data_IF_456495112894
#
_entry.id   IF_456495112894
#
_cell.length_a   1.000
_cell.length_b   1.000
_cell.length_c   1.000
_cell.angle_alpha   90.00
_cell.angle_beta   90.00
_cell.angle_gamma   90.00
#
_symmetry.space_group_name_H-M   'P 1'
#
loop_
_entity.id
_entity.type
_entity.pdbx_description
1 polymer ?
#
# COMPACT_ATOMS: atom_id res chain seq x y z
N UNK A 1 -1.53 -9.41 -19.86
CA UNK A 1 -2.30 -10.34 -19.14
C UNK A 1 -1.89 -9.37 -17.58
N UNK A 2 -2.60 -9.16 -17.06
CA UNK A 2 -2.55 -9.20 -15.82
C UNK A 2 -3.12 -10.23 -15.10
N UNK A 3 -2.39 -10.93 -13.89
CA UNK A 3 -2.68 -11.64 -12.88
C UNK A 3 -3.30 -10.93 -11.78
N UNK A 4 -4.40 -11.18 -11.28
CA UNK A 4 -5.18 -10.85 -10.41
C UNK A 4 -5.10 -11.85 -9.53
N UNK A 5 -4.92 -11.33 -7.90
CA UNK A 5 -4.79 -12.15 -6.66
C UNK A 5 -5.42 -11.70 -5.50
N UNK A 6 -6.53 -12.28 -4.67
CA UNK A 6 -6.92 -11.76 -3.54
C UNK A 6 -6.01 -12.31 -1.94
N UNK A 7 -6.35 -11.15 -1.30
CA UNK A 7 -6.15 -11.73 0.41
C UNK A 7 -6.94 -11.28 0.73
N UNK A 8 -7.04 -11.60 2.17
CA UNK A 8 -8.25 -11.07 3.16
C UNK A 8 -7.40 -11.00 4.07
N UNK A 9 -7.85 -10.00 5.02
CA UNK A 9 -7.41 -9.70 6.24
C UNK A 9 -8.64 -8.87 7.45
N UNK A 10 -8.44 -9.69 8.44
CA UNK A 10 -9.18 -9.04 9.19
C UNK A 10 -9.06 -7.72 9.80
N UNK A 11 -10.07 -7.22 10.00
CA UNK A 11 -10.30 -5.95 10.45
C UNK A 11 -10.26 -6.29 11.90
N UNK A 12 -8.97 -5.57 12.98
CA UNK A 12 -8.96 -5.89 14.47
C UNK A 12 -9.53 -4.48 15.03
N UNK A 13 -9.39 -4.54 16.37
CA UNK A 13 -9.37 -3.00 17.18
C UNK A 13 -8.64 -2.14 16.97
N UNK A 14 -9.95 -1.16 16.87
CA UNK A 14 -8.94 0.13 16.56
C UNK A 14 -9.02 0.49 15.01
N UNK A 15 -9.18 -0.72 14.19
CA UNK A 15 -8.98 -0.66 12.86
C UNK A 15 -8.17 -0.78 12.06
N UNK A 16 -7.09 -1.64 12.85
CA UNK A 16 -5.54 -2.04 12.28
C UNK A 16 -6.05 -3.68 11.44
N UNK A 17 -5.28 -4.01 10.78
CA UNK A 17 -4.95 -5.21 9.83
C UNK A 17 -3.97 -5.42 9.62
N UNK A 18 -3.44 -6.51 9.51
CA UNK A 18 -2.38 -7.05 8.86
C UNK A 18 -2.34 -7.50 7.32
N UNK A 19 -0.60 -6.37 7.07
CA UNK A 19 -0.58 -6.19 5.67
C UNK A 19 -0.54 -8.04 4.89
N UNK A 20 -0.60 -8.71 4.40
CA UNK A 20 -0.24 -10.09 3.86
C UNK A 20 1.12 -9.54 3.62
N UNK A 21 1.39 -10.80 3.95
CA UNK A 21 3.19 -11.07 3.31
C UNK A 21 3.56 -11.30 1.61
N UNK A 22 2.51 -11.48 1.01
CA UNK A 22 2.57 -11.39 -0.24
C UNK A 22 2.19 -10.03 -0.77
N UNK A 23 1.83 -9.08 -0.28
CA UNK A 23 0.91 -8.08 0.01
C UNK A 23 2.36 -6.81 -0.10
N UNK A 24 3.25 -7.30 0.72
CA UNK A 24 4.25 -6.35 1.71
C UNK A 24 5.20 -6.90 0.63
N UNK A 25 5.60 -7.96 -0.35
CA UNK A 25 6.31 -8.33 -0.83
C UNK A 25 6.17 -7.59 -1.97
N UNK A 26 5.19 -7.63 -3.04
CA UNK A 26 4.58 -6.29 -3.80
C UNK A 26 5.03 -5.06 -3.90
N UNK A 27 4.81 -4.69 -2.19
CA UNK A 27 4.90 -2.90 -2.14
C UNK A 27 6.32 -2.96 -1.66
N UNK A 28 6.83 -4.06 -1.39
CA UNK A 28 8.77 -3.77 -1.23
C UNK A 28 8.71 -2.80 0.05
N UNK A 29 7.63 -3.48 1.10
CA UNK A 29 7.91 -2.76 2.58
C UNK A 29 8.21 -3.77 3.39
N UNK A 30 9.07 -2.99 4.46
CA UNK A 30 9.34 -4.02 5.09
C UNK A 30 9.22 -3.51 6.48
N UNK A 31 9.53 -3.97 7.82
CA UNK A 31 9.24 -3.38 9.34
C UNK A 31 9.55 -2.07 9.31
N UNK A 32 8.70 -1.35 9.48
CA UNK A 32 9.64 0.07 9.99
C UNK A 32 8.73 0.87 8.94
N UNK A 33 8.76 0.91 7.97
CA UNK A 33 8.25 1.72 6.86
C UNK A 33 7.26 1.89 6.85
N UNK A 34 6.45 2.91 6.06
CA UNK A 34 4.99 3.30 6.12
C UNK A 34 4.54 3.27 4.76
N UNK A 35 3.43 3.25 4.86
CA UNK A 35 2.54 3.00 3.68
C UNK A 35 1.45 4.31 3.60
N UNK A 36 1.28 4.53 2.14
CA UNK A 36 0.33 6.00 1.92
C UNK A 36 -1.29 4.95 1.61
N UNK A 37 -2.13 5.80 1.40
CA UNK A 37 -3.52 5.42 1.16
C UNK A 37 -3.65 6.13 0.33
N UNK A 38 -4.06 6.02 -0.88
CA UNK A 38 -4.53 7.01 -1.39
C UNK A 38 -5.61 6.83 -2.40
N UNK A 39 -7.17 7.93 -2.06
CA UNK A 39 -8.28 7.57 -2.02
C UNK A 39 -8.46 8.24 -3.35
N UNK A 40 -9.04 7.57 -4.72
CA UNK A 40 -9.56 8.12 -5.67
C UNK A 40 -10.60 7.57 -6.27
N UNK A 41 -11.67 8.45 -6.69
CA UNK A 41 -12.93 8.59 -7.12
C UNK A 41 -13.44 6.90 -6.54
N UNK A 42 -13.45 7.01 -5.62
CA UNK A 42 -14.31 5.76 -4.20
C UNK A 42 -13.28 4.95 -3.96
N UNK A 43 -12.02 4.81 -4.91
CA UNK A 43 -11.20 3.65 -4.59
C UNK A 43 -10.15 3.86 -3.55
N UNK A 44 -9.83 2.79 -3.12
CA UNK A 44 -8.33 3.16 -2.22
C UNK A 44 -7.40 2.08 -2.80
N UNK A 45 -6.03 2.83 -2.60
CA UNK A 45 -5.17 2.23 -2.92
C UNK A 45 -3.52 2.15 -2.06
N UNK A 46 -3.08 1.46 -1.61
CA UNK A 46 -2.13 1.57 -1.14
C UNK A 46 -0.83 1.65 -1.63
N UNK A 47 0.31 2.16 -1.36
CA UNK A 47 1.49 2.48 -1.87
C UNK A 47 2.27 2.59 -0.79
N UNK A 48 4.00 1.98 -1.09
CA UNK A 48 4.74 2.63 -0.25
C UNK A 48 5.34 3.93 -0.40
N UNK A 49 5.47 4.53 1.15
CA UNK A 49 5.55 5.69 1.14
C UNK A 49 6.60 6.18 0.26
N UNK A 50 7.77 5.55 0.94
CA UNK A 50 8.97 6.23 -0.18
C UNK A 50 9.05 6.36 -1.07
N UNK A 51 8.22 4.93 -2.20
CA UNK A 51 8.76 5.13 -3.30
C UNK A 51 7.17 6.06 -4.18
N UNK A 52 6.46 6.71 -3.04
CA UNK A 52 5.49 7.32 -3.48
C UNK A 52 6.11 8.79 -3.15
N UNK A 53 6.88 8.81 -2.33
CA UNK A 53 6.83 10.37 -2.26
C UNK A 53 7.90 10.87 -3.31
N UNK A 54 8.99 10.00 -3.82
CA UNK A 54 9.93 10.21 -4.69
C UNK A 54 9.66 10.64 -5.72
N UNK A 55 8.57 9.85 -6.34
CA UNK A 55 8.11 9.60 -7.69
C UNK A 55 6.99 11.28 -7.40
N UNK A 56 6.67 11.45 -6.69
CA UNK A 56 5.63 12.90 -6.82
C UNK A 56 6.89 14.01 -6.65
N UNK A 57 7.33 14.14 -5.57
CA UNK A 57 8.81 14.84 -5.48
C UNK A 57 9.25 15.04 -6.73
N UNK A 58 9.78 14.32 -7.67
CA UNK A 58 10.16 14.43 -8.80
C UNK A 58 9.01 15.40 -9.99
N UNK A 59 8.46 14.28 -9.60
CA UNK A 59 7.46 15.48 -11.30
C UNK A 59 6.75 16.71 -10.79
N UNK A 60 6.92 17.19 -9.31
CA UNK A 60 6.51 18.69 -9.09
C UNK A 60 7.72 19.19 -9.59
N UNK A 61 8.51 19.29 -9.84
CA UNK A 61 9.65 20.23 -9.91
C UNK A 61 9.35 20.78 -10.73
#
# INVERSE_FOLDING_TARGET
>A
MSEAFMNNAKVMAKGQVTIPKKIREILKIENGDYVTFVVTEGKIQIVNSKTFIEKNIQGRK
#
